data_IF_079018470482
#
_entry.id   IF_079018470482
#
_cell.length_a   1.000
_cell.length_b   1.000
_cell.length_c   1.000
_cell.angle_alpha   90.00
_cell.angle_beta   90.00
_cell.angle_gamma   90.00
#
_symmetry.space_group_name_H-M   'P 1'
#
loop_
_entity.id
_entity.type
_entity.pdbx_description
1 polymer ?
#
# COMPACT_ATOMS: atom_id res chain seq x y z
N UNK A 1 -2.18 -29.93 -4.90
CA UNK A 1 -1.56 -29.99 -6.37
C UNK A 1 -0.17 -29.71 -6.39
N UNK A 2 0.61 -28.82 -5.69
CA UNK A 2 1.44 -28.17 -5.18
C UNK A 2 2.66 -29.52 -4.76
N UNK A 3 1.88 -30.24 -3.58
CA UNK A 3 2.19 -31.19 -2.61
C UNK A 3 2.93 -32.73 -3.35
N UNK A 4 2.05 -32.75 -4.69
CA UNK A 4 2.76 -33.68 -5.68
C UNK A 4 4.21 -33.50 -6.49
N UNK A 5 4.57 -32.53 -6.21
CA UNK A 5 5.99 -31.84 -6.47
C UNK A 5 7.25 -33.06 -5.58
N UNK A 6 6.82 -32.58 -4.51
CA UNK A 6 7.75 -33.42 -3.58
C UNK A 6 7.89 -35.12 -3.93
N UNK A 7 6.53 -35.63 -3.91
CA UNK A 7 6.50 -37.00 -4.31
C UNK A 7 7.35 -37.32 -5.99
N UNK A 8 6.93 -36.14 -7.26
CA UNK A 8 7.62 -36.01 -7.93
C UNK A 8 9.26 -36.27 -7.65
N UNK A 9 9.64 -34.94 -7.24
CA UNK A 9 11.22 -34.50 -7.26
C UNK A 9 11.64 -34.92 -5.67
N UNK A 10 11.90 -35.83 -4.98
CA UNK A 10 12.07 -36.33 -3.67
C UNK A 10 13.31 -35.19 -2.70
N UNK A 11 14.27 -35.11 -4.58
CA UNK A 11 15.61 -34.84 -3.77
C UNK A 11 15.86 -33.41 -4.22
N UNK A 12 14.79 -32.95 -4.58
CA UNK A 12 14.78 -31.16 -4.51
C UNK A 12 14.27 -30.54 -3.18
N UNK A 13 15.30 -29.71 -2.99
CA UNK A 13 14.70 -28.88 -1.76
C UNK A 13 13.76 -28.18 -2.06
N UNK A 14 12.47 -27.88 -1.26
CA UNK A 14 11.11 -27.02 -1.35
C UNK A 14 11.92 -25.61 -0.68
N UNK A 15 11.47 -24.36 -1.26
CA UNK A 15 11.28 -23.25 -0.45
C UNK A 15 10.10 -22.70 -1.14
N UNK A 16 9.65 -22.48 0.06
CA UNK A 16 8.17 -21.99 0.70
C UNK A 16 8.10 -20.14 0.62
N UNK A 17 8.31 -19.12 -0.35
CA UNK A 17 8.10 -17.89 0.53
C UNK A 17 6.76 -17.16 0.43
N UNK A 18 6.38 -16.16 1.42
CA UNK A 18 5.30 -15.60 1.33
C UNK A 18 5.27 -14.50 2.17
N UNK A 19 4.77 -13.38 1.59
CA UNK A 19 4.80 -11.84 2.65
C UNK A 19 3.82 -11.78 3.61
N UNK A 20 2.76 -12.85 3.83
CA UNK A 20 1.80 -12.42 4.73
C UNK A 20 1.16 -13.43 4.84
N UNK A 21 1.81 -14.58 5.56
CA UNK A 21 1.37 -15.79 6.27
C UNK A 21 0.70 -15.74 7.70
N UNK A 22 -0.18 -15.49 8.25
CA UNK A 22 -0.49 -15.63 9.99
C UNK A 22 -0.15 -16.83 10.05
N UNK A 23 -0.07 -17.44 11.95
CA UNK A 23 0.16 -18.67 12.27
C UNK A 23 -0.66 -20.46 11.38
N UNK A 24 -1.77 -19.67 11.19
CA UNK A 24 -2.73 -20.73 10.48
C UNK A 24 -2.42 -20.45 9.22
N UNK A 25 -2.12 -19.98 8.56
CA UNK A 25 -1.34 -19.92 6.85
C UNK A 25 -0.14 -20.46 7.01
N UNK A 26 0.70 -20.49 7.78
CA UNK A 26 2.31 -21.04 7.48
C UNK A 26 2.00 -22.82 8.23
N UNK A 27 1.16 -22.75 9.01
CA UNK A 27 0.97 -24.62 9.42
C UNK A 27 0.40 -25.35 7.98
N UNK A 28 -0.24 -24.57 7.76
CA UNK A 28 -1.42 -25.31 6.28
C UNK A 28 -0.19 -25.56 5.50
N UNK A 29 0.31 -24.12 4.85
CA UNK A 29 1.33 -24.64 3.86
C UNK A 29 2.33 -25.37 4.00
N UNK A 30 3.15 -25.71 5.54
CA UNK A 30 3.77 -26.96 6.01
C UNK A 30 3.39 -27.83 5.59
N UNK A 31 1.88 -28.12 6.13
CA UNK A 31 1.27 -29.44 5.73
C UNK A 31 1.00 -29.86 4.27
N UNK A 32 0.20 -28.93 3.55
CA UNK A 32 0.10 -29.06 1.96
C UNK A 32 1.35 -29.34 0.85
N UNK A 33 2.34 -28.63 1.27
CA UNK A 33 3.55 -29.18 0.76
C UNK A 33 4.63 -30.09 1.23
N UNK A 34 3.95 -30.54 2.10
CA UNK A 34 4.20 -31.98 2.96
C UNK A 34 6.33 -31.96 3.48
N UNK A 35 5.99 -30.32 3.91
CA UNK A 35 7.59 -30.25 4.68
C UNK A 35 7.83 -30.95 5.64
N UNK A 36 9.23 -31.89 5.54
CA UNK A 36 9.59 -32.45 6.27
C UNK A 36 10.53 -31.58 7.24
N UNK A 37 10.50 -31.36 9.34
CA UNK A 37 11.23 -30.48 9.39
C UNK A 37 11.73 -29.22 8.75
N UNK A 38 10.59 -28.51 8.33
CA UNK A 38 11.18 -27.16 7.83
C UNK A 38 11.92 -25.94 8.45
N UNK A 39 12.76 -25.36 8.05
CA UNK A 39 13.02 -24.66 9.06
C UNK A 39 12.61 -23.39 8.30
N UNK A 40 12.05 -22.69 9.77
CA UNK A 40 11.00 -21.68 9.34
C UNK A 40 11.91 -19.60 9.64
N UNK A 41 11.85 -19.07 9.19
CA UNK A 41 12.42 -17.59 9.10
C UNK A 41 11.18 -16.86 8.82
N UNK A 42 11.15 -16.04 9.73
CA UNK A 42 9.99 -15.12 10.17
C UNK A 42 10.85 -13.79 10.08
N UNK A 43 10.94 -12.88 9.38
CA UNK A 43 11.12 -11.47 9.22
C UNK A 43 9.93 -10.51 10.16
N UNK A 44 10.33 -9.34 11.29
CA UNK A 44 9.01 -8.49 11.79
C UNK A 44 8.28 -7.63 10.58
N UNK A 45 7.14 -7.91 10.58
CA UNK A 45 6.22 -7.50 10.12
C UNK A 45 6.35 -5.39 10.06
N UNK A 46 6.62 -5.47 11.24
CA UNK A 46 6.80 -4.29 11.28
C UNK A 46 7.20 -3.15 10.13
N UNK A 47 6.37 -1.90 10.07
CA UNK A 47 7.03 -0.57 9.01
C UNK A 47 7.20 0.14 9.47
N UNK A 48 8.08 0.78 10.37
CA UNK A 48 7.79 1.81 11.19
C UNK A 48 8.31 3.34 10.56
N UNK A 49 8.13 3.43 9.44
CA UNK A 49 8.15 4.39 8.31
C UNK A 49 7.18 5.00 7.84
N UNK A 50 5.57 3.87 8.06
CA UNK A 50 4.25 4.29 7.37
C UNK A 50 3.76 4.69 8.52
N UNK A 51 2.53 6.13 8.50
CA UNK A 51 1.89 6.06 9.14
C UNK A 51 0.62 5.53 8.66
N UNK A 52 -0.25 5.24 9.87
CA UNK A 52 -1.97 4.57 9.56
C UNK A 52 -2.76 5.37 10.48
N UNK A 53 -3.62 5.47 9.05
CA UNK A 53 -4.82 6.15 9.90
C UNK A 53 -6.06 5.92 9.08
N UNK A 54 -6.72 5.74 9.81
CA UNK A 54 -8.82 5.04 9.37
C UNK A 54 -9.36 6.07 9.92
N UNK A 55 -10.24 6.80 8.86
CA UNK A 55 -11.10 7.86 8.73
C UNK A 55 -12.38 6.98 8.65
N UNK A 56 -13.20 7.15 9.68
CA UNK A 56 -14.34 7.04 9.92
C UNK A 56 -15.56 7.91 9.66
N UNK A 57 -16.70 6.62 9.40
CA UNK A 57 -17.79 7.76 9.16
C UNK A 57 -18.00 8.40 7.65
N UNK A 58 -17.11 9.02 7.11
CA UNK A 58 -17.07 9.89 5.99
C UNK A 58 -18.28 9.23 4.73
N UNK A 59 -19.14 10.04 4.49
CA UNK A 59 -19.88 9.41 3.25
C UNK A 59 -19.31 9.91 1.81
N UNK A 60 -19.54 9.13 0.77
CA UNK A 60 -18.96 8.89 -0.58
C UNK A 60 -18.30 10.74 -1.45
N UNK A 61 -19.05 11.83 -0.98
CA UNK A 61 -18.96 13.06 -1.06
C UNK A 61 -17.98 13.76 -0.33
N UNK A 62 -17.87 13.30 0.95
CA UNK A 62 -16.75 13.84 1.85
C UNK A 62 -15.27 12.78 1.39
N UNK A 63 -15.73 11.54 1.20
CA UNK A 63 -14.37 10.72 1.01
C UNK A 63 -13.54 11.56 -0.25
N UNK A 64 -14.43 12.01 -1.44
CA UNK A 64 -13.53 12.84 -2.44
C UNK A 64 -13.43 13.58 -2.29
N UNK A 65 -13.81 14.59 -1.32
CA UNK A 65 -13.20 16.16 -1.01
C UNK A 65 -11.85 15.52 -0.61
N UNK A 66 -11.79 14.51 0.90
CA UNK A 66 -10.90 14.13 1.55
C UNK A 66 -9.59 13.73 0.45
N UNK A 67 -10.40 12.84 -0.45
CA UNK A 67 -9.05 12.37 -1.14
C UNK A 67 -8.28 13.72 -2.54
N UNK A 68 -9.47 14.02 -2.87
CA UNK A 68 -8.89 15.72 -4.05
C UNK A 68 -7.47 16.42 -2.55
N UNK A 69 -8.03 16.39 -1.19
CA UNK A 69 -7.28 17.68 -1.00
C UNK A 69 -6.08 16.96 -0.25
N UNK A 70 -6.28 15.52 -0.14
CA UNK A 70 -4.68 15.24 0.17
C UNK A 70 -3.96 14.97 -1.04
N UNK A 71 -4.00 14.54 -2.06
CA UNK A 71 -3.48 14.56 -3.53
C UNK A 71 -3.17 15.78 -3.78
N UNK A 72 -4.13 16.94 -3.38
CA UNK A 72 -3.42 18.19 -3.72
C UNK A 72 -2.32 18.47 -2.58
N UNK A 73 -2.05 18.08 -1.60
CA UNK A 73 -0.84 18.18 -0.69
C UNK A 73 0.10 17.77 -0.99
N UNK A 74 -0.16 16.66 -1.90
CA UNK A 74 1.37 15.17 -2.00
C UNK A 74 1.06 15.52 -3.86
N UNK A 75 0.89 16.63 -4.18
CA UNK A 75 0.65 16.82 -5.64
C UNK A 75 2.30 16.63 -6.56
N UNK A 76 3.49 16.29 -5.81
CA UNK A 76 4.78 16.05 -6.13
C UNK A 76 5.25 14.59 -5.51
N UNK A 77 3.96 13.86 -5.12
CA UNK A 77 4.59 12.32 -4.47
C UNK A 77 3.50 11.48 -5.52
N UNK A 78 4.03 9.67 -6.12
CA UNK A 78 3.37 9.15 -5.98
C UNK A 78 2.71 8.31 -5.31
N UNK A 79 1.71 8.22 -5.42
CA UNK A 79 0.63 7.39 -4.89
C UNK A 79 -0.44 6.51 -5.34
N UNK A 80 -1.12 5.21 -4.29
CA UNK A 80 -2.18 4.26 -4.98
C UNK A 80 -3.50 5.05 -4.29
N UNK A 81 -4.46 4.41 -4.81
CA UNK A 81 -5.86 4.47 -4.50
C UNK A 81 -6.53 3.28 -4.85
N UNK A 82 -6.87 2.19 -3.86
CA UNK A 82 -7.15 1.51 -3.87
C UNK A 82 -8.64 1.28 -3.57
N UNK A 83 -9.35 0.68 -4.70
CA UNK A 83 -11.04 0.52 -4.72
C UNK A 83 -11.38 -0.78 -4.26
N UNK A 84 -12.40 -0.83 -3.93
CA UNK A 84 -13.39 -2.06 -3.46
C UNK A 84 -13.74 -3.17 -5.05
N UNK A 85 -14.16 -2.24 -5.90
CA UNK A 85 -14.76 -2.58 -7.35
C UNK A 85 -14.07 -1.64 -8.52
N UNK A 86 -14.33 -2.07 -9.42
CA UNK A 86 -13.93 -1.50 -10.97
C UNK A 86 -14.83 -0.25 -11.15
N UNK A 87 -16.13 -0.37 -10.81
CA UNK A 87 -17.01 0.96 -11.07
C UNK A 87 -16.19 1.94 -9.85
N UNK A 88 -15.98 1.52 -8.95
CA UNK A 88 -15.43 2.77 -7.75
C UNK A 88 -14.22 3.31 -7.93
N UNK A 89 -13.26 2.09 -8.72
CA UNK A 89 -11.67 2.64 -9.87
C UNK A 89 -12.22 3.46 -10.78
N UNK A 90 -13.15 3.29 -11.28
CA UNK A 90 -13.48 4.18 -12.33
C UNK A 90 -14.53 5.55 -12.27
N UNK A 91 -15.17 5.44 -11.25
CA UNK A 91 -15.59 6.43 -10.71
C UNK A 91 -14.24 7.95 -9.84
N UNK A 92 -13.53 7.21 -9.17
CA UNK A 92 -12.57 7.81 -8.80
C UNK A 92 -11.37 8.51 -9.46
N UNK A 93 -10.93 7.43 -10.92
CA UNK A 93 -10.41 7.93 -11.73
C UNK A 93 -10.72 8.77 -12.53
N UNK A 94 -12.17 8.83 -12.81
CA UNK A 94 -13.05 10.24 -13.78
C UNK A 94 -13.13 11.36 -13.02
N UNK A 95 -13.33 11.20 -11.57
CA UNK A 95 -13.12 12.21 -10.64
C UNK A 95 -11.87 12.82 -10.81
N UNK A 96 -11.05 12.51 -10.48
CA UNK A 96 -9.66 12.97 -10.55
C UNK A 96 -9.24 13.63 -12.06
N UNK A 97 -9.31 13.18 -13.13
CA UNK A 97 -9.24 13.57 -14.92
C UNK A 97 -10.15 15.19 -14.28
N UNK A 98 -11.47 15.17 -14.09
CA UNK A 98 -12.42 16.62 -13.55
C UNK A 98 -11.23 17.15 -13.09
N UNK A 99 -10.55 16.99 -11.88
CA UNK A 99 -10.02 18.11 -11.25
C UNK A 99 -8.12 18.23 -11.89
N UNK A 100 -8.24 17.82 -13.41
CA UNK A 100 -7.26 18.18 -13.77
C UNK A 100 -6.01 17.03 -13.10
N UNK A 101 -6.23 16.44 -12.68
CA UNK A 101 -4.71 15.65 -12.12
C UNK A 101 -4.68 14.03 -12.81
N UNK A 102 -3.59 14.33 -13.37
CA UNK A 102 -2.67 12.97 -14.48
C UNK A 102 -2.87 12.06 -13.38
N UNK A 103 -3.72 10.89 -13.39
CA UNK A 103 -3.84 9.63 -13.52
C UNK A 103 -3.88 8.31 -14.44
N UNK A 104 -3.95 7.17 -13.78
CA UNK A 104 -4.00 6.13 -14.40
C UNK A 104 -4.97 5.31 -13.71
N UNK A 105 -5.42 4.18 -14.15
CA UNK A 105 -6.35 3.38 -13.57
C UNK A 105 -6.40 2.17 -13.62
N UNK A 106 -6.24 1.22 -12.96
CA UNK A 106 -5.92 -0.60 -13.22
C UNK A 106 -7.24 -1.72 -12.58
N UNK A 107 -7.85 -1.95 -13.21
CA UNK A 107 -8.58 -3.27 -13.10
C UNK A 107 -8.74 -4.42 -14.19
N UNK A 108 -9.23 -5.45 -13.41
CA UNK A 108 -9.61 -6.41 -14.50
C UNK A 108 -10.22 -6.15 -15.65
N UNK A 109 -11.63 -5.25 -15.68
CA UNK A 109 -12.04 -4.91 -16.67
C UNK A 109 -11.82 -4.32 -18.08
N UNK A 110 -10.14 -3.85 -17.69
CA UNK A 110 -9.17 -3.12 -18.86
C UNK A 110 -8.75 -4.15 -19.40
N UNK A 111 -8.41 -3.59 -20.87
CA UNK A 111 -7.59 -4.51 -21.82
C UNK A 111 -6.34 -4.72 -20.88
N UNK A 112 -5.57 -5.61 -21.72
CA UNK A 112 -4.36 -6.02 -21.45
C UNK A 112 -3.20 -4.74 -21.82
N UNK A 113 -3.38 -4.13 -22.75
CA UNK A 113 -2.37 -2.84 -23.32
C UNK A 113 -2.73 -1.75 -22.45
N UNK A 114 -4.03 -1.05 -22.41
CA UNK A 114 -4.29 -0.53 -21.23
C UNK A 114 -3.47 -0.68 -19.96
N UNK A 115 -3.71 -2.00 -19.28
CA UNK A 115 -3.04 -2.11 -17.91
C UNK A 115 -1.80 -2.21 -18.18
N UNK A 116 -1.24 -2.79 -18.96
CA UNK A 116 0.42 -2.44 -19.01
C UNK A 116 0.72 -1.31 -19.47
N UNK A 117 0.27 -0.14 -20.31
CA UNK A 117 0.78 1.16 -20.35
C UNK A 117 0.37 1.96 -19.37
N UNK A 118 -0.98 1.83 -17.93
CA UNK A 118 -1.06 2.80 -17.16
C UNK A 118 0.05 2.21 -16.09
N UNK A 119 0.39 0.98 -15.94
CA UNK A 119 1.51 0.38 -14.79
C UNK A 119 2.82 0.94 -15.51
N UNK A 120 3.12 0.98 -16.67
CA UNK A 120 4.37 1.51 -17.05
C UNK A 120 4.74 3.19 -16.86
N UNK A 121 3.46 3.65 -16.68
CA UNK A 121 3.18 5.07 -17.02
C UNK A 121 3.64 5.22 -15.04
N UNK A 122 3.04 4.83 -14.50
CA UNK A 122 2.97 4.63 -13.13
C UNK A 122 4.52 4.32 -12.92
N UNK A 123 5.23 3.62 -13.38
CA UNK A 123 6.48 2.83 -13.10
C UNK A 123 7.95 3.88 -13.19
N UNK A 124 7.31 4.58 -14.64
CA UNK A 124 8.32 5.20 -14.75
C UNK A 124 7.92 7.01 -14.54
N UNK A 125 7.20 7.42 -13.51
CA UNK A 125 6.70 8.25 -12.81
C UNK A 125 6.20 9.50 -14.07
N UNK A 126 5.51 8.84 -15.37
CA UNK A 126 4.97 9.53 -16.66
C UNK A 126 3.16 10.24 -15.56
N UNK A 127 3.17 9.53 -14.57
CA UNK A 127 1.57 9.65 -13.82
C UNK A 127 1.96 9.40 -12.48
N UNK A 128 1.46 10.11 -11.36
CA UNK A 128 1.87 10.03 -10.20
C UNK A 128 1.09 9.57 -9.34
N UNK A 129 -0.33 8.98 -9.79
CA UNK A 129 -1.53 8.55 -9.02
C UNK A 129 -2.17 7.41 -9.84
N UNK A 130 -2.25 6.61 -9.23
CA UNK A 130 -2.95 4.95 -9.67
C UNK A 130 -3.76 5.31 -8.96
N UNK A 131 -5.09 4.35 -10.01
CA UNK A 131 -6.62 4.10 -9.01
C UNK A 131 -6.75 3.04 -8.95
N UNK A 132 -6.78 1.80 -8.39
CA UNK A 132 -7.08 0.16 -8.49
C UNK A 132 -7.63 -0.51 -7.74
N UNK A 133 -8.17 -1.69 -7.99
CA UNK A 133 -8.70 -3.14 -7.74
C UNK A 133 -7.37 -3.36 -7.07
N UNK A 134 -7.49 -4.63 -5.99
CA UNK A 134 -6.80 -5.85 -5.78
C UNK A 134 -6.10 -6.25 -6.97
N UNK A 135 -6.66 -6.35 -7.96
CA UNK A 135 -5.69 -6.73 -9.24
C UNK A 135 -4.31 -5.78 -9.51
N UNK A 136 -4.51 -4.80 -9.20
CA UNK A 136 -3.37 -3.89 -9.27
C UNK A 136 -2.23 -4.50 -7.85
N UNK A 137 -1.01 -5.16 -8.48
CA UNK A 137 -0.25 -5.24 -7.52
C UNK A 137 1.10 -6.38 -7.29
N UNK A 138 0.63 -7.39 -8.39
CA UNK A 138 1.36 -8.66 -8.56
C UNK A 138 2.38 -7.66 -9.39
N UNK A 139 3.49 -8.01 -9.01
CA UNK A 139 4.70 -7.56 -10.15
C UNK A 139 5.48 -6.04 -10.01
N UNK A 140 4.76 -5.31 -9.33
CA UNK A 140 4.71 -3.72 -8.88
C UNK A 140 5.62 -3.33 -7.94
N UNK A 141 7.02 -3.31 -8.12
CA UNK A 141 8.04 -3.03 -7.54
C UNK A 141 8.49 -1.44 -7.20
N UNK A 142 7.62 -0.33 -7.47
CA UNK A 142 7.71 0.79 -7.58
C UNK A 142 8.34 0.93 -6.18
N UNK A 143 9.48 1.68 -5.44
CA UNK A 143 9.80 1.42 -4.14
C UNK A 143 9.45 3.50 -3.51
N UNK A 144 9.34 4.09 -4.39
CA UNK A 144 9.26 5.71 -3.73
C UNK A 144 8.08 5.88 -3.89
N UNK A 145 6.60 5.05 -3.35
CA UNK A 145 5.04 5.69 -3.53
C UNK A 145 5.26 6.19 -2.00
N UNK A 146 4.64 7.58 -2.01
CA UNK A 146 4.10 8.01 -0.69
C UNK A 146 3.25 7.90 0.18
N UNK A 147 2.00 7.34 -0.55
CA UNK A 147 1.27 6.93 -0.06
C UNK A 147 0.05 6.26 -0.37
N UNK A 148 -0.46 5.48 0.07
CA UNK A 148 -1.65 4.68 0.02
C UNK A 148 -2.75 5.06 0.68
N UNK A 149 -3.91 5.41 -0.35
CA UNK A 149 -5.02 5.58 0.10
C UNK A 149 -6.46 4.22 -0.56
N UNK A 150 -7.15 3.72 0.68
CA UNK A 150 -8.37 3.05 0.46
C UNK A 150 -9.53 3.84 0.81
N UNK A 151 -9.99 3.68 -0.54
CA UNK A 151 -11.41 3.92 -0.90
C UNK A 151 -12.43 3.38 -0.52
N UNK A 152 -12.48 2.34 -0.38
CA UNK A 152 -13.23 1.01 0.52
C UNK A 152 -12.34 0.26 1.78
N UNK A 153 -13.07 -0.22 2.97
CA UNK A 153 -12.34 -1.42 3.42
C UNK A 153 -11.93 -2.38 2.70
N UNK A 154 -10.48 -3.10 1.96
CA UNK A 154 -9.91 -4.75 1.90
C UNK A 154 -11.04 -5.42 2.36
N UNK A 155 -10.96 -6.66 2.28
CA UNK A 155 -11.77 -8.08 2.97
C UNK A 155 -10.73 -8.29 3.87
N UNK A 156 -9.20 -8.61 4.07
CA UNK A 156 -8.87 -8.68 4.90
C UNK A 156 -7.35 -8.34 5.38
N UNK A 157 -6.82 -8.31 6.52
CA UNK A 157 -6.14 -7.72 7.13
C UNK A 157 -4.63 -7.94 6.20
N UNK A 158 -4.41 -8.88 5.60
CA UNK A 158 -3.58 -9.52 5.06
C UNK A 158 -3.66 -8.79 3.31
N UNK A 159 -4.84 -8.47 2.92
CA UNK A 159 -4.94 -7.75 1.96
C UNK A 159 -4.52 -6.09 1.83
N UNK A 160 -5.12 -5.24 2.83
CA UNK A 160 -4.35 -4.02 3.57
C UNK A 160 -3.16 -4.01 3.83
N UNK A 161 -2.62 -5.20 4.81
CA UNK A 161 -1.15 -5.24 4.99
C UNK A 161 -0.24 -4.81 3.43
N UNK A 162 -0.45 -6.14 2.89
CA UNK A 162 -0.02 -5.82 1.51
C UNK A 162 -0.10 -5.08 0.48
N UNK A 163 -1.59 -3.90 0.54
CA UNK A 163 -1.71 -3.08 -0.69
C UNK A 163 -0.82 -1.61 0.24
N UNK A 164 -0.89 -1.82 1.80
CA UNK A 164 -0.35 -0.37 2.71
C UNK A 164 0.42 -1.01 2.44
N UNK A 165 1.54 -1.78 2.71
CA UNK A 165 3.00 -2.39 2.73
C UNK A 165 4.15 -1.72 1.04
N UNK A 166 3.40 -1.60 -0.05
CA UNK A 166 4.00 -0.97 -1.15
C UNK A 166 4.46 0.68 -0.65
N UNK A 167 3.56 1.66 0.56
CA UNK A 167 3.95 2.86 0.59
C UNK A 167 5.48 2.84 1.10
N UNK A 168 6.38 3.23 0.90
CA UNK A 168 7.44 3.44 1.67
C UNK A 168 8.51 2.28 1.41
N UNK A 169 8.48 1.68 0.30
CA UNK A 169 9.76 0.45 0.52
C UNK A 169 11.10 0.63 0.46
N UNK A 170 11.67 2.07 -0.11
CA UNK A 170 12.92 2.51 -0.08
C UNK A 170 13.10 3.27 1.61
N UNK A 171 12.37 2.83 2.64
CA UNK A 171 12.42 3.22 3.85
C UNK A 171 12.17 4.52 3.99
N UNK A 172 11.51 5.57 3.11
CA UNK A 172 11.39 6.87 3.65
C UNK A 172 10.04 6.97 3.78
N UNK A 173 9.52 7.84 4.32
CA UNK A 173 7.93 8.16 5.40
C UNK A 173 6.99 7.94 4.05
N UNK A 174 6.08 7.55 4.66
CA UNK A 174 5.24 6.99 4.05
C UNK A 174 3.62 7.39 4.66
N UNK A 175 2.48 7.18 3.58
CA UNK A 175 1.05 7.29 4.39
C UNK A 175 0.04 6.64 3.79
N UNK A 176 -0.74 5.71 5.03
CA UNK A 176 -1.51 4.61 4.53
C UNK A 176 -2.91 5.55 5.44
N UNK A 177 -3.68 5.70 4.20
CA UNK A 177 -5.22 6.70 4.84
C UNK A 177 -6.55 5.39 4.49
N UNK A 178 -7.04 4.93 5.12
CA UNK A 178 -8.32 4.01 5.26
C UNK A 178 -9.36 4.80 5.26
N UNK A 179 -10.30 5.28 4.54
CA UNK A 179 -11.57 5.39 4.84
C UNK A 179 -12.61 4.22 4.77
N UNK A 180 -13.02 4.48 6.12
CA UNK A 180 -14.12 3.22 6.41
C UNK A 180 -15.69 3.66 6.58
N UNK A 181 -16.10 2.70 6.08
CA UNK A 181 -17.91 3.12 6.46
C UNK A 181 -18.74 2.08 6.50
N UNK A 182 -19.59 1.81 7.56
CA UNK A 182 -20.76 0.41 7.40
C UNK A 182 -21.00 0.01 5.96
N UNK A 183 -21.27 1.13 4.57
CA UNK A 183 -21.67 0.74 3.41
C UNK A 183 -20.18 -0.45 2.98
N UNK A 184 -19.47 -0.48 3.44
CA UNK A 184 -17.92 -1.37 2.82
C UNK A 184 -18.23 -3.07 3.66
N UNK A 185 -18.66 -3.01 4.60
CA UNK A 185 -19.07 -4.28 5.15
C UNK A 185 -19.99 -5.13 4.24
N UNK A 186 -21.11 -4.46 4.14
CA UNK A 186 -21.96 -4.77 3.34
C UNK A 186 -21.72 -5.01 1.50
N UNK A 187 -20.67 -4.20 0.87
CA UNK A 187 -19.84 -4.98 -0.19
C UNK A 187 -18.96 -5.47 -0.29
N UNK A 188 -18.34 -5.65 1.02
CA UNK A 188 -17.46 -6.82 0.96
C UNK A 188 -18.55 -8.20 1.10
N UNK A 189 -19.57 -8.46 2.04
CA UNK A 189 -19.89 -9.67 2.45
C UNK A 189 -20.81 -9.95 0.85
N UNK A 190 -21.24 -8.90 -0.05
CA UNK A 190 -21.84 -9.28 -1.46
C UNK A 190 -20.59 -9.94 -2.32
N UNK A 191 -19.38 -9.41 -2.10
CA UNK A 191 -17.98 -10.04 -2.82
C UNK A 191 -17.73 -11.19 -2.37
N UNK A 192 -17.83 -11.75 -1.17
CA UNK A 192 -17.64 -12.72 -0.50
C UNK A 192 -18.54 -13.97 -1.15
N UNK A 193 -19.76 -13.55 -0.91
CA UNK A 193 -21.08 -14.33 -1.56
C UNK A 193 -21.31 -14.44 -3.12
N UNK A 194 -21.43 -13.65 -4.03
CA UNK A 194 -20.58 -14.01 -5.12
C UNK A 194 -19.65 -15.22 -5.94
N UNK A 195 -18.31 -14.86 -4.96
CA UNK A 195 -17.07 -15.93 -5.16
C UNK A 195 -17.78 -17.02 -4.79
N UNK A 196 -18.42 -17.44 -3.87
CA UNK A 196 -19.15 -18.53 -3.41
C UNK A 196 -20.03 -18.86 -4.03
N UNK A 197 -20.61 -18.57 -4.89
CA UNK A 197 -21.18 -18.76 -5.88
C UNK A 197 -20.95 -19.70 -7.61
N UNK A 198 -20.07 -18.84 -7.78
CA UNK A 198 -18.75 -19.18 -9.23
C UNK A 198 -17.92 -20.32 -8.85
N UNK A 199 -17.70 -20.79 -7.37
CA UNK A 199 -17.12 -21.90 -7.27
C UNK A 199 -17.87 -22.97 -6.93
N UNK A 200 -17.75 -24.32 -7.82
CA UNK A 200 -18.76 -25.36 -8.30
C UNK A 200 -18.11 -26.58 -7.00
N UNK A 201 -17.47 -26.18 -5.70
CA UNK A 201 -16.92 -26.83 -4.59
C UNK A 201 -16.80 -25.88 -3.48
N UNK A 202 -17.90 -24.75 -3.14
CA UNK A 202 -17.86 -24.17 -2.03
C UNK A 202 -17.43 -25.17 -0.63
N UNK A 203 -16.06 -25.02 -0.02
CA UNK A 203 -16.18 -25.79 0.81
C UNK A 203 -16.94 -24.84 1.89
N UNK A 204 -17.44 -24.95 2.73
CA UNK A 204 -18.30 -24.50 3.99
C UNK A 204 -16.88 -23.93 4.51
N UNK A 205 -16.04 -24.27 4.77
CA UNK A 205 -14.34 -24.14 5.88
C UNK A 205 -13.69 -23.17 5.15
N UNK A 206 -13.69 -23.31 3.69
CA UNK A 206 -13.41 -21.69 3.27
C UNK A 206 -13.83 -20.28 3.51
N UNK A 207 -15.24 -20.74 3.39
CA UNK A 207 -16.07 -19.69 3.18
C UNK A 207 -16.62 -18.67 5.13
N UNK A 208 -16.72 -19.94 5.90
CA UNK A 208 -15.99 -19.33 7.59
C UNK A 208 -14.65 -19.09 7.66
N UNK A 209 -13.76 -18.83 6.78
CA UNK A 209 -12.78 -18.64 6.91
C UNK A 209 -12.18 -16.76 6.69
N UNK A 210 -12.99 -16.83 4.97
CA UNK A 210 -13.02 -16.21 4.68
C UNK A 210 -14.00 -14.38 5.54
N UNK A 211 -14.94 -15.03 5.91
CA UNK A 211 -15.64 -14.19 6.70
C UNK A 211 -14.99 -14.17 8.24
N UNK A 212 -14.46 -14.71 8.72
CA UNK A 212 -13.78 -14.75 10.21
C UNK A 212 -12.61 -13.67 9.52
N UNK A 213 -11.80 -13.20 8.32
CA UNK A 213 -11.19 -12.53 8.00
C UNK A 213 -11.75 -10.95 7.95
N UNK A 214 -12.48 -11.00 6.84
CA UNK A 214 -13.33 -10.13 6.96
C UNK A 214 -13.98 -9.49 8.71
N UNK A 215 -14.12 -10.10 9.05
CA UNK A 215 -14.59 -10.08 10.68
C UNK A 215 -13.33 -9.00 11.38
N UNK A 216 -12.05 -9.63 11.27
CA UNK A 216 -10.93 -9.03 11.57
C UNK A 216 -10.47 -7.96 11.23
N UNK A 217 -10.83 -7.77 9.98
CA UNK A 217 -10.88 -6.70 9.22
C UNK A 217 -11.59 -5.25 9.76
N UNK A 218 -13.02 -5.63 9.74
CA UNK A 218 -13.90 -4.85 10.59
C UNK A 218 -13.43 -4.52 11.94
N UNK A 219 -12.87 -5.51 12.35
CA UNK A 219 -12.27 -4.73 13.95
C UNK A 219 -11.20 -3.69 13.98
N UNK A 220 -10.49 -4.44 13.23
CA UNK A 220 -9.21 -3.17 13.03
C UNK A 220 -10.10 -1.92 12.77
N UNK A 221 -10.70 -1.76 11.42
CA UNK A 221 -11.32 -0.18 11.40
C UNK A 221 -12.00 0.53 12.05
N UNK A 222 -12.68 -1.01 13.50
CA UNK A 222 -13.09 0.19 14.63
C UNK A 222 -12.59 -0.08 16.18
N UNK A 223 -11.12 -0.25 16.33
CA UNK A 223 -10.92 -0.58 17.25
C UNK A 223 -10.11 0.94 17.89
N UNK A 224 -9.78 0.73 19.02
CA UNK A 224 -9.50 1.95 19.79
C UNK A 224 -7.79 1.81 20.14
N UNK A 225 -7.40 0.36 19.64
CA UNK A 225 -6.13 0.29 20.28
C UNK A 225 -5.10 0.93 19.05
N UNK A 226 -3.57 0.87 19.16
CA UNK A 226 -3.06 1.27 18.60
C UNK A 226 -3.02 0.40 17.30
N UNK A 227 -3.05 1.02 15.67
CA UNK A 227 -3.52 -0.13 14.77
C UNK A 227 -2.25 -0.46 14.43
N UNK A 228 -1.01 -0.27 14.13
CA UNK A 228 0.19 -0.93 14.32
C UNK A 228 0.15 -1.91 15.39
N UNK A 229 -0.12 -2.06 16.34
CA UNK A 229 -0.18 -2.85 16.94
C UNK A 229 -1.30 -4.03 16.65
N UNK A 230 -2.47 -3.82 16.67
CA UNK A 230 -3.33 -4.52 16.22
C UNK A 230 -3.20 -5.45 14.69
N UNK A 231 -2.54 -4.45 13.28
CA UNK A 231 -1.70 -5.62 12.82
C UNK A 231 -0.46 -6.77 13.16
N UNK A 232 0.13 -6.20 14.09
CA UNK A 232 1.81 -7.03 14.32
C UNK A 232 1.12 -7.89 15.33
N UNK A 233 0.24 -7.63 15.99
CA UNK A 233 -0.67 -8.77 16.95
C UNK A 233 -1.72 -10.01 16.04
N UNK A 234 -1.97 -9.23 14.96
CA UNK A 234 -2.76 -10.46 13.88
C UNK A 234 -1.70 -11.74 13.38
N UNK A 235 -0.64 -10.81 13.12
CA UNK A 235 0.63 -11.74 12.48
C UNK A 235 1.44 -11.86 13.08
N UNK A 236 1.19 -12.31 14.40
CA UNK A 236 1.77 -13.09 15.22
C UNK A 236 3.63 -12.51 15.77
N UNK A 237 3.36 -11.22 15.77
CA UNK A 237 4.73 -10.45 15.81
C UNK A 237 4.43 -9.70 17.30
N UNK A 238 5.38 -9.38 17.93
CA UNK A 238 5.38 -8.59 19.42
C UNK A 238 5.34 -7.04 18.92
N UNK A 239 4.65 -6.03 19.78
CA UNK A 239 4.90 -4.64 19.52
C UNK A 239 4.40 -3.95 20.60
N UNK A 240 4.97 -2.93 20.71
CA UNK A 240 4.83 -1.73 22.02
C UNK A 240 3.02 -1.61 22.13
N UNK A 241 2.66 -1.29 22.87
CA UNK A 241 1.20 -1.17 22.81
C UNK A 241 0.93 0.76 22.35
N UNK A 242 2.03 1.66 22.08
CA UNK A 242 2.01 2.53 20.93
C UNK A 242 2.86 3.02 20.35
N UNK A 243 2.02 3.66 18.54
CA UNK A 243 3.65 3.79 18.16
C UNK A 243 3.69 5.11 17.51
N UNK A 244 3.31 5.94 18.16
CA UNK A 244 3.37 7.45 17.97
C UNK A 244 2.93 7.87 16.81
N UNK A 245 2.64 6.75 15.51
CA UNK A 245 2.29 7.19 13.90
C UNK A 245 1.11 6.80 13.47
N UNK A 246 0.22 6.45 14.67
CA UNK A 246 -1.55 6.32 13.72
C UNK A 246 -2.33 7.42 14.03
N UNK A 247 -3.41 6.95 14.02
CA UNK A 247 -4.61 8.45 14.00
C UNK A 247 -5.33 7.68 15.32
N UNK A 248 -4.69 6.33 16.29
CA UNK A 248 -5.56 6.55 17.75
C UNK A 248 -4.16 6.16 18.91
N UNK A 249 -3.04 6.55 17.97
CA UNK A 249 -1.76 7.10 19.57
C UNK A 249 -1.17 8.65 19.59
N UNK A 250 -2.25 9.12 17.72
CA UNK A 250 -1.86 11.02 18.00
C UNK A 250 -2.69 11.28 18.01
N UNK A 251 -3.79 11.75 19.14
CA UNK A 251 -4.67 12.89 19.34
C UNK A 251 -4.06 13.84 18.78
N UNK A 252 -5.16 14.61 17.39
CA UNK A 252 -4.97 15.85 17.40
C UNK A 252 -6.10 16.49 17.60
N UNK A 253 -6.74 17.30 18.33
CA UNK A 253 -7.63 18.01 17.65
C UNK A 253 -7.99 18.64 16.60
N UNK A 254 -9.06 18.41 15.85
CA UNK A 254 -9.32 18.75 14.84
C UNK A 254 -8.98 20.47 14.17
N UNK A 255 -8.78 21.49 14.37
CA UNK A 255 -8.71 22.50 14.17
C UNK A 255 -6.90 22.49 14.07
N UNK A 256 -5.82 21.40 14.89
CA UNK A 256 -4.44 21.65 14.77
C UNK A 256 -4.00 20.43 14.01
N UNK A 257 -4.62 19.61 12.97
CA UNK A 257 -4.62 18.93 12.48
C UNK A 257 -4.00 19.40 11.19
N UNK A 258 -4.42 20.15 10.04
CA UNK A 258 -3.84 20.82 9.19
C UNK A 258 -2.48 21.50 9.32
N UNK A 259 -2.28 22.26 10.49
CA UNK A 259 -1.78 22.95 10.48
C UNK A 259 -0.06 22.42 11.38
N UNK A 260 -0.34 20.55 11.78
CA UNK A 260 0.06 20.59 12.22
C UNK A 260 1.09 19.20 11.30
N UNK A 261 -0.10 18.85 10.65
CA UNK A 261 0.63 18.22 9.32
C UNK A 261 1.33 18.95 8.30
N UNK A 262 1.30 20.45 8.27
CA UNK A 262 1.52 21.06 7.39
C UNK A 262 3.20 21.16 7.65
N UNK A 263 3.00 22.05 9.38
CA UNK A 263 4.37 21.95 9.71
C UNK A 263 5.26 21.24 10.04
N UNK A 264 4.82 20.33 10.38
CA UNK A 264 5.51 18.64 10.21
C UNK A 264 6.70 17.87 9.02
N UNK A 265 5.35 18.38 7.57
CA UNK A 265 6.13 17.93 6.33
C UNK A 265 6.61 19.38 5.86
N UNK A 266 6.40 20.30 5.69
CA UNK A 266 7.02 22.17 5.93
C UNK A 266 8.32 21.46 6.15
N UNK A 267 8.54 21.42 7.58
CA UNK A 267 10.08 21.69 8.70
C UNK A 267 10.58 19.67 8.01
N UNK A 268 10.31 19.07 7.70
CA UNK A 268 10.56 17.98 7.40
C UNK A 268 11.49 18.02 5.90
N UNK A 269 10.41 18.34 4.39
CA UNK A 269 10.93 18.81 3.24
C UNK A 269 11.69 20.49 3.14
N UNK A 270 11.36 21.02 4.46
CA UNK A 270 12.17 22.24 4.37
C UNK A 270 13.55 21.74 5.29
N UNK A 271 13.91 20.62 6.10
CA UNK A 271 14.82 20.05 6.39
C UNK A 271 15.84 19.60 5.72
N UNK A 272 14.86 18.59 5.13
CA UNK A 272 16.01 18.69 4.02
C UNK A 272 16.26 19.09 2.67
N UNK A 273 15.30 20.15 2.23
CA UNK A 273 16.27 21.17 1.42
C UNK A 273 16.39 22.13 1.74
N UNK A 274 16.32 22.71 2.92
CA UNK A 274 16.80 23.60 3.85
C UNK A 274 18.20 23.76 4.23
N UNK A 275 18.24 22.25 4.55
CA UNK A 275 20.06 21.76 4.79
C UNK A 275 21.01 22.05 3.44
N UNK A 276 19.93 22.11 1.91
CA UNK A 276 21.01 22.47 1.09
C UNK A 276 21.02 23.70 0.62
N UNK A 277 21.85 24.52 0.27
CA UNK A 277 22.38 26.23 -0.42
C UNK A 277 20.66 26.55 -1.24
N UNK A 278 20.70 27.39 -1.40
CA UNK A 278 20.04 27.80 -2.88
C UNK A 278 20.58 27.31 -3.83
N UNK A 279 21.76 26.95 -3.78
CA UNK A 279 22.49 26.70 -4.60
C UNK A 279 22.65 25.30 -5.18
N UNK A 280 22.14 24.62 -4.07
CA UNK A 280 22.26 22.95 -3.62
C UNK A 280 20.70 22.15 -4.04
N UNK A 281 19.59 23.46 -3.94
CA UNK A 281 18.55 23.09 -4.49
C UNK A 281 18.35 23.51 -5.84
N UNK A 282 18.69 24.14 -6.23
CA UNK A 282 19.00 24.29 -7.91
C UNK A 282 19.92 22.87 -8.50
N UNK A 283 20.75 22.54 -8.14
CA UNK A 283 21.39 21.38 -8.62
C UNK A 283 20.90 20.11 -8.04
N UNK A 284 20.18 19.62 -6.68
CA UNK A 284 19.32 18.78 -7.24
C UNK A 284 17.86 18.66 -7.86
N UNK A 285 17.71 19.41 -8.21
CA UNK A 285 16.59 19.71 -9.92
C UNK A 285 17.24 19.26 -10.75
N UNK A 286 18.51 19.63 -11.45
CA UNK A 286 19.92 19.41 -12.60
C UNK A 286 19.69 17.78 -11.89
N UNK A 287 20.11 17.25 -11.12
CA UNK A 287 20.38 15.92 -10.55
C UNK A 287 19.44 14.88 -10.87
N UNK A 288 18.17 15.65 -10.22
CA UNK A 288 17.00 15.05 -10.86
C UNK A 288 16.18 14.47 -12.19
N UNK A 289 16.61 15.80 -13.32
CA UNK A 289 16.50 15.72 -14.67
C UNK A 289 17.07 14.58 -15.52
N UNK A 290 18.39 14.87 -14.70
CA UNK A 290 19.60 14.12 -15.29
C UNK A 290 19.36 12.62 -14.99
N UNK A 291 18.98 11.89 -13.68
CA UNK A 291 18.90 10.43 -13.40
C UNK A 291 17.20 10.58 -14.42
N UNK A 292 16.67 11.02 -14.07
CA UNK A 292 15.68 10.68 -15.20
C UNK A 292 15.80 10.74 -16.75
N UNK A 293 16.57 11.09 -17.69
CA UNK A 293 17.37 11.21 -18.60
C UNK A 293 17.89 9.48 -18.85
N UNK A 294 19.35 9.42 -17.33
CA UNK A 294 19.75 8.30 -17.63
C UNK A 294 18.71 7.23 -17.52
N UNK A 295 18.03 7.25 -16.76
CA UNK A 295 17.14 6.16 -16.67
C UNK A 295 16.44 5.58 -17.65
N UNK A 296 16.11 6.83 -18.54
CA UNK A 296 15.28 6.63 -20.12
C UNK A 296 16.10 5.73 -21.17
N UNK A 297 17.48 6.39 -21.21
CA UNK A 297 18.18 6.04 -22.09
C UNK A 297 18.62 4.11 -21.16
N UNK A 298 18.79 3.60 -19.97
CA UNK A 298 18.74 2.63 -19.75
C UNK A 298 17.59 1.41 -19.81
N UNK A 299 16.50 2.06 -19.82
CA UNK A 299 14.93 1.37 -20.24
C UNK A 299 14.77 0.86 -18.85
N UNK A 300 15.66 1.91 -17.42
CA UNK A 300 14.98 1.38 -15.98
C UNK A 300 14.23 2.59 -15.34
N UNK A 301 13.57 2.33 -14.67
CA UNK A 301 12.44 3.41 -13.76
C UNK A 301 13.89 4.12 -12.85
N UNK A 302 13.38 5.91 -12.80
CA UNK A 302 14.63 6.62 -12.31
C UNK A 302 15.00 6.34 -10.84
N UNK A 303 13.95 5.54 -10.12
CA UNK A 303 14.23 5.08 -8.56
C UNK A 303 15.22 4.41 -8.97
N UNK A 304 15.42 3.22 -9.43
CA UNK A 304 16.85 2.15 -9.98
C UNK A 304 18.05 2.70 -9.80
N UNK A 305 18.17 4.15 -10.91
CA UNK A 305 19.36 4.52 -11.07
C UNK A 305 19.84 5.26 -9.20
N UNK A 306 19.09 5.84 -8.77
CA UNK A 306 19.14 6.32 -7.50
C UNK A 306 17.87 6.71 -6.24
N UNK A 307 17.66 7.35 -5.06
CA UNK A 307 16.55 7.78 -4.65
C UNK A 307 17.16 9.17 -4.61
N UNK A 308 15.53 9.87 -4.48
CA UNK A 308 15.55 11.31 -3.96
C UNK A 308 16.74 11.58 -2.90
N UNK A 309 16.32 10.65 -1.48
CA UNK A 309 17.61 10.63 -0.42
C UNK A 309 18.62 10.46 -1.13
N UNK A 310 19.43 9.90 -1.91
CA UNK A 310 20.54 9.34 -1.99
C UNK A 310 21.22 10.76 -2.92
N UNK A 311 20.42 11.33 -3.58
CA UNK A 311 20.67 12.95 -4.31
C UNK A 311 20.63 13.91 -2.74
N UNK A 312 19.92 14.06 -2.16
CA UNK A 312 20.23 15.09 -1.02
C UNK A 312 21.04 14.66 0.15
N UNK A 313 22.35 13.31 0.13
CA UNK A 313 22.62 12.96 0.46
C UNK A 313 23.82 13.34 0.49
N UNK A 314 23.95 12.78 -1.17
CA UNK A 314 25.46 13.44 -1.91
C UNK A 314 25.47 14.76 -1.90
N UNK A 315 24.55 15.34 -1.97
CA UNK A 315 24.77 16.89 -2.00
C UNK A 315 25.36 17.89 -0.68
N UNK A 316 24.83 17.19 0.56
CA UNK A 316 24.83 17.57 1.50
C UNK A 316 26.16 17.06 2.24
N UNK A 317 27.00 16.40 1.22
CA UNK A 317 28.35 15.98 1.49
C UNK A 317 29.01 16.29 0.55
N UNK A 318 28.50 17.27 -0.26
CA UNK A 318 30.15 17.96 -1.17
C UNK A 318 29.40 19.56 -1.15
N UNK A 319 28.88 20.15 -0.09
CA UNK A 319 28.34 21.38 0.17
C UNK A 319 29.06 21.77 1.32
#
# INVERSE_FOLDING_TARGET
QMGMLHQQFPQVPIIALTATADKITREDIIRQLHLIQPRTFISSFDRPNISLDVKRGFQAKEKNKAILEFIHRHREESGIIYCATKKNADKIYGLLQQYGIEAGHYHAGLSLEERKKNQDDFTYDRIRVMVATNAFGMGIDKSNVRYVLHYNMPQSLEYYYQEAGRAGRDGEEAECVLFFSKQDIMINKRLLEYKSMESIDSDTQVLRNDYRKLNQMIDYCETQQCLRQFILSYFGDNSPCTCDKCSNCVVVEDEEEENYIQTKKEKKKAFQLANLTPKGQELFEQLRKCRTELAAEKGVPPYIICSDKTLTDCLLYTS
#
